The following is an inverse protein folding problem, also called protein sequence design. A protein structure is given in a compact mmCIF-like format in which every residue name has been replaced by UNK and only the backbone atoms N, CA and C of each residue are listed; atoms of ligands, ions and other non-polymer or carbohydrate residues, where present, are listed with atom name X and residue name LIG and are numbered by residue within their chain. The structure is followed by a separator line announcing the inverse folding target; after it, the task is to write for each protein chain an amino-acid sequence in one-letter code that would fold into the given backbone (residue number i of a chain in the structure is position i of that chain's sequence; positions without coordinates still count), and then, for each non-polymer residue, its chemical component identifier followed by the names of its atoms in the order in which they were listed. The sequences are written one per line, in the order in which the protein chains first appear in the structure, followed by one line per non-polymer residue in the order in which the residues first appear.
data_IF_912354295914
#
_entry.id   IF_912354295914
#
_cell.length_a   1.000
_cell.length_b   1.000
_cell.length_c   1.000
_cell.angle_alpha   90.00
_cell.angle_beta   90.00
_cell.angle_gamma   90.00
#
_symmetry.space_group_name_H-M   'P 1'
#
loop_
_entity.id
_entity.type
_entity.pdbx_description
1 polymer ?
#
# COMPACT_ATOMS: atom_id res chain seq x y z
N UNK A 1 -10.14 -14.19 6.99
CA UNK A 1 -9.92 -12.39 7.18
C UNK A 1 -8.43 -12.55 7.45
N UNK A 2 -8.00 -12.44 6.73
CA UNK A 2 -6.31 -11.30 7.16
C UNK A 2 -6.62 -10.09 8.27
N UNK A 3 -5.77 -10.60 9.30
CA UNK A 3 -5.60 -9.21 10.05
C UNK A 3 -4.24 -8.28 9.69
N UNK A 4 -4.34 -7.49 8.93
CA UNK A 4 -3.57 -6.33 8.78
C UNK A 4 -3.37 -5.28 9.30
N UNK A 5 -4.24 -5.12 10.80
CA UNK A 5 -3.83 -4.29 11.78
C UNK A 5 -1.88 -4.53 12.64
N UNK A 6 -1.52 -3.20 12.18
CA UNK A 6 -0.02 -3.14 12.88
C UNK A 6 0.74 -3.86 12.21
N UNK A 7 0.60 -4.07 10.53
CA UNK A 7 1.57 -5.10 9.85
C UNK A 7 1.58 -4.16 8.62
N UNK A 8 3.09 -4.16 8.34
CA UNK A 8 3.41 -3.19 7.42
C UNK A 8 3.62 -3.91 6.04
N UNK A 9 3.30 -3.07 4.77
CA UNK A 9 2.97 -3.67 3.20
C UNK A 9 3.96 -2.97 2.74
N UNK A 10 4.86 -3.40 1.62
CA UNK A 10 5.32 -2.39 0.82
C UNK A 10 4.56 -2.79 -0.69
N UNK A 11 3.92 -1.37 -1.53
CA UNK A 11 3.09 -1.62 -2.70
C UNK A 11 4.37 -0.93 -3.71
N UNK A 12 4.82 -1.41 -4.60
CA UNK A 12 5.72 -1.77 -6.29
C UNK A 12 4.42 -0.46 -6.92
N UNK A 13 5.16 0.40 -7.29
CA UNK A 13 4.01 0.96 -8.40
C UNK A 13 3.35 2.07 -7.80
N UNK A 14 3.65 3.45 -8.19
CA UNK A 14 2.81 4.54 -7.83
C UNK A 14 1.54 5.16 -8.64
N UNK A 15 1.61 3.65 -9.67
CA UNK A 15 0.36 4.23 -10.53
C UNK A 15 -1.20 4.06 -9.81
N UNK A 16 -2.08 4.01 -11.06
CA UNK A 16 -3.52 4.38 -10.68
C UNK A 16 -3.92 2.97 -9.75
N UNK A 17 -3.26 1.97 -10.06
CA UNK A 17 -3.69 0.09 -9.29
C UNK A 17 -2.73 0.30 -8.02
N UNK A 18 -1.44 0.98 -7.80
CA UNK A 18 -0.74 0.73 -6.70
C UNK A 18 -1.26 1.69 -5.59
N UNK A 19 -2.40 3.14 -6.08
CA UNK A 19 -2.61 4.04 -5.21
C UNK A 19 -3.85 3.23 -4.49
N UNK A 20 -4.80 2.25 -5.61
CA UNK A 20 -6.18 2.03 -5.27
C UNK A 20 -5.75 0.78 -3.82
N UNK A 21 -4.50 0.23 -4.02
CA UNK A 21 -4.03 -1.10 -3.67
C UNK A 21 -3.31 -0.08 -2.35
N UNK A 22 -2.66 0.47 -2.40
CA UNK A 22 -2.21 1.02 -0.84
C UNK A 22 -3.39 1.90 0.40
N UNK A 23 -4.47 2.15 -0.69
CA UNK A 23 -5.64 2.64 0.18
C UNK A 23 -6.46 1.90 0.85
N UNK A 24 -6.74 0.71 0.13
CA UNK A 24 -6.86 -0.99 0.36
C UNK A 24 -6.42 -1.40 1.40
N UNK A 25 -5.29 -1.36 1.61
CA UNK A 25 -4.17 -1.66 2.53
C UNK A 25 -4.49 -0.67 4.09
N UNK A 26 -4.56 0.51 3.62
CA UNK A 26 -4.85 1.18 4.79
C UNK A 26 -5.86 0.88 5.53
N UNK A 27 -6.85 0.67 4.55
CA UNK A 27 -8.47 0.91 5.27
C UNK A 27 -8.43 -0.38 5.89
N UNK A 28 -7.89 -1.41 5.64
CA UNK A 28 -7.82 -2.55 6.60
C UNK A 28 -6.42 -2.45 7.97
N UNK A 29 -5.92 -1.03 8.19
CA UNK A 29 -5.03 -0.63 9.25
C UNK A 29 -3.52 -0.91 9.26
N UNK A 30 -2.98 -1.45 7.96
CA UNK A 30 -1.49 -1.76 7.44
C UNK A 30 -1.19 -0.21 7.98
N UNK A 31 0.07 -0.36 8.15
CA UNK A 31 1.25 0.36 8.07
C UNK A 31 1.59 0.56 6.05
N UNK A 32 1.84 1.22 5.07
CA UNK A 32 2.24 1.00 4.04
C UNK A 32 2.91 1.85 3.34
N UNK A 33 4.18 1.13 2.45
CA UNK A 33 5.38 2.01 1.78
C UNK A 33 4.64 1.55 0.37
N UNK A 34 5.12 2.78 -0.08
CA UNK A 34 5.13 2.59 -2.04
C UNK A 34 5.93 3.33 -1.93
N UNK A 35 6.72 2.29 -2.98
CA UNK A 35 7.47 2.30 -3.95
C UNK A 35 7.41 2.40 -5.67
N UNK A 36 7.89 3.94 -5.57
CA UNK A 36 7.49 3.75 -7.15
C UNK A 36 9.36 4.51 -7.93
N UNK A 37 9.00 4.07 -8.91
CA UNK A 37 10.49 4.04 -9.87
C UNK A 37 10.18 5.43 -10.83
N UNK A 38 9.23 6.31 -11.32
CA UNK A 38 8.33 7.37 -10.95
C UNK A 38 9.13 8.18 -10.38
N UNK A 39 10.41 9.03 -10.63
CA UNK A 39 10.88 10.23 -9.97
C UNK A 39 9.67 11.24 -10.02
N UNK A 40 8.49 11.62 -8.50
CA UNK A 40 8.16 12.85 -8.95
C UNK A 40 9.05 13.51 -8.61
#
# INVERSE_FOLDING_TARGET
MIKLKNKTALVAGGGKSGRAMAKFLIAKGARVIVSDTKKI
#
